data_IF_565980396808
#
_entry.id   IF_565980396808
#
_cell.length_a   1.000
_cell.length_b   1.000
_cell.length_c   1.000
_cell.angle_alpha   90.00
_cell.angle_beta   90.00
_cell.angle_gamma   90.00
#
_symmetry.space_group_name_H-M   'P 1'
#
loop_
_entity.id
_entity.type
_entity.pdbx_description
1 polymer ?
#
# COMPACT_ATOMS: atom_id res chain seq x y z
N UNK A 1 11.34 -7.06 13.87
CA UNK A 1 12.05 -8.29 13.69
C UNK A 1 11.39 -8.73 12.14
N UNK A 2 10.79 -8.31 11.55
CA UNK A 2 10.09 -8.32 10.07
C UNK A 2 11.27 -7.26 9.23
N UNK A 3 10.68 -5.99 9.45
CA UNK A 3 11.52 -4.93 8.83
C UNK A 3 13.31 -5.51 8.98
N UNK A 4 14.03 -5.58 9.65
CA UNK A 4 15.04 -5.67 10.28
C UNK A 4 16.05 -6.97 9.25
N UNK A 5 14.99 -7.73 9.11
CA UNK A 5 15.39 -9.14 8.42
C UNK A 5 14.86 -8.53 6.56
N UNK A 6 14.23 -7.74 6.67
CA UNK A 6 14.45 -7.29 5.21
C UNK A 6 14.96 -6.57 4.39
N UNK A 7 15.68 -6.07 5.60
CA UNK A 7 16.50 -4.95 4.70
C UNK A 7 18.05 -5.54 4.87
N UNK A 8 18.25 -6.16 5.69
CA UNK A 8 19.34 -7.08 5.38
C UNK A 8 20.21 -7.97 4.23
N UNK A 9 18.64 -8.47 3.96
CA UNK A 9 18.57 -9.43 3.27
C UNK A 9 18.37 -8.69 1.48
N UNK A 10 18.00 -7.25 1.62
CA UNK A 10 17.95 -6.43 0.64
C UNK A 10 19.36 -5.30 0.04
N UNK A 11 19.83 -5.68 1.64
CA UNK A 11 21.78 -5.00 1.24
C UNK A 11 22.58 -6.42 0.56
N UNK A 12 21.56 -7.53 0.83
CA UNK A 12 22.88 -8.66 0.85
C UNK A 12 22.54 -8.95 -1.19
N UNK A 13 21.28 -8.52 -1.45
CA UNK A 13 20.88 -8.61 -2.86
C UNK A 13 21.82 -7.35 -4.20
N UNK A 14 21.54 -6.33 -3.11
CA UNK A 14 22.05 -5.06 -4.15
C UNK A 14 20.51 -4.14 -4.40
N UNK A 15 19.36 -4.63 -3.52
CA UNK A 15 18.05 -4.55 -4.27
C UNK A 15 17.98 -2.97 -3.40
N UNK A 16 17.50 -1.92 -3.61
CA UNK A 16 17.13 -0.45 -3.27
C UNK A 16 16.21 -0.71 -1.89
N UNK A 17 16.52 -0.57 -0.75
CA UNK A 17 15.27 -0.25 0.56
C UNK A 17 13.94 -0.25 0.20
N UNK A 18 13.80 0.62 -0.51
CA UNK A 18 12.64 1.09 -1.36
C UNK A 18 11.88 0.25 -1.75
N UNK A 19 12.33 -0.38 -3.02
CA UNK A 19 12.17 -1.61 -3.13
C UNK A 19 11.31 -2.77 -3.16
N UNK A 20 12.19 -3.08 -1.55
CA UNK A 20 12.34 -4.22 -0.33
C UNK A 20 10.84 -3.74 -0.04
N UNK A 21 10.22 -2.24 0.27
CA UNK A 21 9.22 -1.93 1.53
C UNK A 21 7.94 -2.31 0.53
N UNK A 22 8.26 -1.95 -0.42
CA UNK A 22 6.83 -1.41 -1.57
C UNK A 22 6.26 -3.29 -1.79
N UNK A 23 7.34 -4.10 -2.04
CA UNK A 23 7.09 -5.16 -2.42
C UNK A 23 6.93 -6.51 -1.13
N UNK A 24 8.20 -6.71 -0.63
CA UNK A 24 8.66 -7.56 0.37
C UNK A 24 7.44 -7.18 1.82
N UNK A 25 7.79 -5.81 2.24
CA UNK A 25 7.26 -5.61 3.48
C UNK A 25 5.90 -5.76 3.44
N UNK A 26 5.38 -5.19 2.21
CA UNK A 26 3.71 -4.49 1.73
C UNK A 26 3.56 -6.30 1.58
N UNK A 27 4.02 -6.92 0.90
CA UNK A 27 3.71 -8.67 1.07
C UNK A 27 3.00 -9.43 2.07
N UNK A 28 4.63 -9.16 3.19
CA UNK A 28 4.43 -9.72 4.08
C UNK A 28 3.19 -9.29 5.42
N UNK A 29 2.40 -7.91 5.17
CA UNK A 29 1.04 -7.86 5.78
C UNK A 29 0.07 -7.84 5.59
N UNK A 30 -0.14 -7.71 3.98
CA UNK A 30 -1.20 -8.46 3.25
C UNK A 30 -1.56 -9.86 2.81
N UNK A 31 -0.91 -10.93 2.99
CA UNK A 31 -0.86 -11.97 3.39
C UNK A 31 -1.26 -12.94 4.07
N UNK A 32 -1.50 -12.15 5.72
CA UNK A 32 -2.03 -12.98 6.43
C UNK A 32 -3.86 -12.27 6.57
N UNK A 33 -3.49 -10.64 5.98
CA UNK A 33 -5.07 -10.34 6.20
C UNK A 33 -5.85 -10.92 5.47
N UNK A 34 -5.48 -10.88 3.76
CA UNK A 34 -5.86 -11.88 2.86
C UNK A 34 -6.67 -13.26 3.29
N UNK A 35 -5.60 -14.17 3.60
CA UNK A 35 -5.95 -15.07 4.21
C UNK A 35 -7.18 -15.15 4.92
N UNK A 36 -6.89 -14.51 6.27
CA UNK A 36 -8.04 -14.53 6.84
C UNK A 36 -9.25 -13.85 6.23
N UNK A 37 -9.64 -12.74 5.40
CA UNK A 37 -10.72 -12.49 4.70
C UNK A 37 -11.47 -13.80 3.61
N UNK A 38 -10.61 -14.99 3.29
CA UNK A 38 -11.10 -15.80 2.39
C UNK A 38 -11.47 -16.53 3.22
N UNK A 39 -10.74 -16.85 4.26
CA UNK A 39 -11.38 -18.09 5.29
C UNK A 39 -12.74 -17.12 5.80
N UNK A 40 -13.06 -16.43 5.91
CA UNK A 40 -14.19 -15.90 6.20
C UNK A 40 -15.59 -15.91 4.89
N UNK A 41 -14.99 -15.14 3.87
CA UNK A 41 -15.38 -15.96 2.40
C UNK A 41 -15.99 -16.99 2.15
N UNK A 42 -15.20 -17.93 2.75
CA UNK A 42 -15.53 -19.55 2.25
C UNK A 42 -16.70 -20.13 3.39
N UNK A 43 -16.45 -19.19 4.25
CA UNK A 43 -17.67 -19.29 5.46
C UNK A 43 -19.25 -18.95 5.19
N UNK A 44 -19.18 -18.06 3.83
CA UNK A 44 -20.40 -17.46 3.51
C UNK A 44 -20.95 -16.31 4.10
N UNK A 45 -19.69 -15.65 5.02
CA UNK A 45 -20.01 -14.25 5.57
C UNK A 45 -19.16 -13.53 4.41
N UNK A 46 -19.54 -13.24 3.58
CA UNK A 46 -18.91 -12.21 2.61
C UNK A 46 -18.69 -10.94 3.08
N UNK A 47 -19.42 -10.48 3.73
CA UNK A 47 -19.70 -9.26 4.18
C UNK A 47 -18.90 -9.16 5.24
N UNK A 48 -18.40 -10.06 6.04
CA UNK A 48 -17.53 -9.68 7.19
C UNK A 48 -16.12 -9.62 6.26
N UNK A 49 -15.84 -10.59 5.03
CA UNK A 49 -14.72 -10.46 4.52
C UNK A 49 -14.26 -9.56 4.17
N UNK A 50 -14.81 -8.81 3.48
CA UNK A 50 -14.92 -6.90 3.27
C UNK A 50 -14.68 -5.99 4.12
N UNK A 51 -15.50 -6.52 5.31
CA UNK A 51 -14.77 -5.47 6.30
C UNK A 51 -13.84 -5.69 7.22
N UNK A 52 -13.49 -6.74 7.11
CA UNK A 52 -12.13 -7.80 7.68
C UNK A 52 -10.75 -6.57 6.56
N UNK A 53 -11.32 -6.87 5.53
CA UNK A 53 -10.31 -6.20 4.43
C UNK A 53 -9.90 -4.85 4.03
N UNK A 54 -10.93 -3.65 3.98
CA UNK A 54 -10.90 -2.42 4.20
C UNK A 54 -10.47 -2.23 5.95
N UNK A 55 -11.00 -2.61 7.40
CA UNK A 55 -10.52 -2.36 8.80
C UNK A 55 -8.91 -2.88 8.40
N UNK A 56 -8.28 -3.72 8.06
CA UNK A 56 -6.99 -3.85 8.21
C UNK A 56 -6.08 -3.07 7.47
N UNK A 57 -6.56 -2.30 6.19
CA UNK A 57 -6.04 -1.53 5.88
C UNK A 57 -5.83 -0.45 6.19
N UNK A 58 -6.88 0.39 7.00
CA UNK A 58 -7.00 1.27 7.74
C UNK A 58 -6.67 1.82 9.20
N UNK A 59 -6.51 0.77 9.84
CA UNK A 59 -5.45 0.04 11.16
C UNK A 59 -4.20 0.18 10.45
N UNK A 60 -3.70 -0.59 9.32
CA UNK A 60 -2.36 -0.24 9.11
C UNK A 60 -2.23 1.41 8.47
N UNK A 61 -2.75 2.06 8.15
CA UNK A 61 -2.70 3.68 7.80
C UNK A 61 -2.63 4.18 9.59
N UNK A 62 -3.37 4.05 9.77
CA UNK A 62 -3.38 4.77 11.64
C UNK A 62 -2.22 3.91 12.43
N UNK A 63 -1.62 3.42 12.18
CA UNK A 63 -0.63 2.68 13.34
C UNK A 63 0.44 2.75 12.82
N UNK A 64 0.88 2.12 11.16
CA UNK A 64 1.74 2.52 10.66
C UNK A 64 2.47 3.79 10.08
N UNK A 65 1.28 4.70 9.89
CA UNK A 65 2.09 6.41 9.88
C UNK A 65 1.28 7.37 10.61
N UNK A 66 0.15 7.05 11.29
CA UNK A 66 -0.39 8.18 12.73
C UNK A 66 0.44 7.57 13.59
N UNK A 67 0.57 6.80 14.56
CA UNK A 67 1.59 6.31 15.57
C UNK A 67 2.89 6.73 15.82
N UNK A 68 3.84 6.53 14.63
CA UNK A 68 5.11 6.97 14.43
C UNK A 68 5.10 8.67 14.51
N UNK A 69 3.99 9.23 13.83
CA UNK A 69 3.96 10.52 13.63
C UNK A 69 3.80 11.69 15.29
N UNK A 70 2.87 10.71 16.03
CA UNK A 70 2.14 11.17 16.38
C UNK A 70 3.15 11.11 17.91
N UNK A 71 4.05 9.95 18.16
CA UNK A 71 4.65 9.99 19.08
C UNK A 71 6.25 10.57 19.07
N UNK A 72 6.58 11.00 17.35
CA UNK A 72 7.81 12.11 17.33
C UNK A 72 7.44 13.46 17.57
N UNK A 73 6.09 13.72 17.46
CA UNK A 73 5.57 15.01 17.60
C UNK A 73 5.01 15.31 18.83
N UNK A 74 4.93 14.35 19.82
CA UNK A 74 5.04 14.32 21.38
C UNK A 74 5.71 14.15 22.22
N UNK A 75 6.81 13.16 21.59
CA UNK A 75 8.21 12.99 22.85
C UNK A 75 9.32 13.43 22.55
N UNK A 76 9.29 14.14 20.91
CA UNK A 76 11.32 14.07 20.93
C UNK A 76 11.17 15.52 20.41
N UNK A 77 10.21 16.13 19.18
CA UNK A 77 9.70 17.94 19.14
C UNK A 77 8.54 18.01 19.20
N UNK A 78 8.22 18.93 20.38
CA UNK A 78 7.58 19.60 21.04
C UNK A 78 7.26 20.80 19.67
N UNK A 79 6.14 20.83 18.58
CA UNK A 79 5.93 21.71 17.58
C UNK A 79 6.46 22.16 16.67
N UNK A 80 7.99 20.88 16.22
CA UNK A 80 8.28 21.03 14.81
C UNK A 80 7.82 20.82 13.58
N UNK A 81 7.59 21.42 12.49
CA UNK A 81 7.00 21.01 11.48
C UNK A 81 7.45 20.35 10.92
N UNK A 82 7.28 19.04 10.42
CA UNK A 82 8.29 18.03 9.86
C UNK A 82 7.62 18.45 8.15
N UNK A 83 8.98 19.18 7.62
CA UNK A 83 8.91 19.49 6.27
C UNK A 83 8.43 18.17 5.31
N UNK A 84 7.76 17.47 4.62
CA UNK A 84 7.54 17.00 3.82
C UNK A 84 7.83 17.45 1.93
N UNK A 85 9.28 17.08 1.98
CA UNK A 85 9.28 17.92 0.67
C UNK A 85 9.18 16.64 -0.10
N UNK A 86 8.17 16.20 -1.21
CA UNK A 86 8.52 15.50 -2.31
C UNK A 86 7.34 15.22 -2.92
N UNK A 87 7.46 15.57 -4.62
CA UNK A 87 6.68 15.47 -5.43
C UNK A 87 6.01 14.08 -5.58
N UNK A 88 6.70 12.94 -5.31
CA UNK A 88 6.58 11.65 -4.77
C UNK A 88 5.09 11.41 -3.97
N UNK A 89 5.24 11.99 -2.44
CA UNK A 89 4.25 11.84 -1.89
C UNK A 89 3.06 11.96 -2.27
N UNK A 90 2.41 13.48 -2.50
CA UNK A 90 1.51 13.62 -2.77
C UNK A 90 1.06 12.94 -4.69
N UNK A 91 2.06 12.26 -5.13
CA UNK A 91 1.41 11.67 -6.42
C UNK A 91 1.31 10.11 -5.88
N UNK A 92 2.00 9.45 -4.59
CA UNK A 92 1.45 8.24 -4.22
C UNK A 92 0.32 8.34 -3.56
N UNK A 93 0.03 9.76 -2.75
CA UNK A 93 -1.36 9.68 -2.11
C UNK A 93 -2.81 9.84 -2.98
N UNK A 94 -2.37 11.02 -4.21
CA UNK A 94 -3.08 10.75 -5.57
C UNK A 94 -3.55 9.71 -5.97
N UNK A 95 -2.30 8.62 -6.49
CA UNK A 95 -2.61 7.34 -6.52
C UNK A 95 -3.29 6.48 -6.14
N UNK A 96 -3.03 6.31 -4.15
CA UNK A 96 -3.70 5.47 -3.54
C UNK A 96 -5.35 5.99 -3.65
N UNK A 97 -5.84 7.45 -3.11
CA UNK A 97 -6.90 7.64 -3.35
C UNK A 97 -7.92 7.60 -4.61
N UNK A 98 -7.10 7.77 -6.22
CA UNK A 98 -7.82 7.35 -7.20
C UNK A 98 -8.25 5.87 -7.01
N UNK A 99 -7.30 4.49 -6.31
CA UNK A 99 -7.19 3.32 -6.53
C UNK A 99 -8.87 2.99 -5.65
N UNK A 100 -8.72 3.84 -4.63
CA UNK A 100 -10.03 3.59 -3.30
C UNK A 100 -11.28 4.12 -4.34
N UNK A 101 -11.37 5.39 -5.26
CA UNK A 101 -12.16 5.71 -5.71
C UNK A 101 -13.08 4.89 -6.82
N UNK A 102 -12.29 4.28 -7.89
CA UNK A 102 -12.18 3.57 -8.65
C UNK A 102 -12.94 2.06 -7.99
N UNK A 103 -12.59 1.55 -7.41
CA UNK A 103 -12.61 0.19 -6.68
C UNK A 103 -13.96 0.37 -5.77
N UNK A 104 -14.52 1.73 -5.04
CA UNK A 104 -15.67 2.06 -4.49
C UNK A 104 -16.51 2.51 -5.39
N UNK A 105 -16.17 2.82 -6.65
CA UNK A 105 -16.97 3.32 -7.85
C UNK A 105 -17.86 2.31 -8.84
N UNK A 106 -16.55 0.97 -8.90
CA UNK A 106 -16.70 -0.32 -9.33
C UNK A 106 -18.15 -1.41 -8.48
N UNK A 107 -17.98 -0.99 -7.48
CA UNK A 107 -18.59 -1.64 -6.53
C UNK A 107 -20.32 -0.84 -6.67
N UNK A 108 -20.18 0.38 -6.57
CA UNK A 108 -21.47 1.36 -6.22
C UNK A 108 -22.15 0.70 -7.45
N UNK A 109 -21.85 0.66 -8.71
CA UNK A 109 -22.06 0.71 -10.20
C UNK A 109 -22.99 -0.72 -10.45
N UNK A 110 -22.11 -1.75 -9.70
CA UNK A 110 -22.60 -2.91 -9.34
C UNK A 110 -23.74 -3.35 -8.33
N UNK A 111 -24.25 -2.23 -7.69
CA UNK A 111 -25.44 -2.42 -6.75
C UNK A 111 -24.86 -2.95 -5.46
N UNK A 112 -23.24 -2.67 -5.02
CA UNK A 112 -23.28 -3.13 -3.79
C UNK A 112 -22.98 -4.76 -3.56
N UNK A 113 -23.50 -5.52 -5.15
CA UNK A 113 -23.45 -6.87 -5.18
C UNK A 113 -22.01 -7.67 -5.75
N UNK A 114 -21.43 -8.44 -4.85
CA UNK A 114 -20.24 -9.18 -4.95
C UNK A 114 -20.00 -10.10 -5.94
N UNK A 115 -20.10 -9.93 -6.95
CA UNK A 115 -20.41 -11.04 -8.38
C UNK A 115 -18.93 -11.08 -9.01
N UNK A 116 -18.50 -12.56 -8.50
CA UNK A 116 -17.75 -12.82 -9.65
C UNK A 116 -16.80 -12.37 -10.59
N UNK A 117 -18.18 -11.84 -11.46
CA UNK A 117 -17.63 -10.70 -12.81
C UNK A 117 -16.66 -9.16 -12.08
N UNK A 118 -16.99 -8.94 -10.83
CA UNK A 118 -16.72 -7.91 -10.55
C UNK A 118 -15.42 -8.32 -9.87
N UNK A 119 -15.25 -9.17 -9.32
CA UNK A 119 -14.04 -9.74 -8.50
C UNK A 119 -13.67 -9.95 -9.93
N UNK A 120 -13.13 -10.31 -10.99
CA UNK A 120 -12.27 -10.43 -12.20
C UNK A 120 -12.41 -8.97 -12.67
N UNK A 121 -13.28 -7.62 -12.90
CA UNK A 121 -12.87 -6.59 -13.06
C UNK A 121 -11.81 -5.70 -12.19
N UNK A 122 -12.39 -6.38 -10.97
CA UNK A 122 -11.24 -5.64 -9.82
C UNK A 122 -9.71 -5.67 -10.04
N UNK A 123 -9.71 -7.30 -10.42
CA UNK A 123 -8.50 -8.22 -10.61
C UNK A 123 -7.65 -7.35 -12.28
N UNK A 124 -8.27 -7.13 -12.54
CA UNK A 124 -8.38 -6.60 -14.10
C UNK A 124 -7.52 -5.03 -14.20
N UNK A 125 -8.61 -4.24 -13.05
CA UNK A 125 -8.17 -2.83 -12.89
C UNK A 125 -6.91 -2.64 -11.41
N UNK A 126 -6.85 -3.56 -11.05
CA UNK A 126 -5.65 -3.62 -10.00
C UNK A 126 -4.10 -4.03 -10.74
N UNK A 127 -4.66 -4.62 -11.91
CA UNK A 127 -2.85 -4.85 -12.61
C UNK A 127 -2.86 -4.01 -13.36
N UNK A 128 -3.94 -3.60 -14.43
CA UNK A 128 -3.89 -2.30 -14.91
C UNK A 128 -2.93 -1.05 -14.20
N UNK A 129 -3.68 -0.40 -12.91
CA UNK A 129 -3.24 0.14 -11.96
C UNK A 129 -1.68 0.12 -11.96
N UNK A 130 -1.52 -1.47 -11.29
CA UNK A 130 0.07 -2.30 -10.68
C UNK A 130 1.10 -1.51 -12.01
N UNK A 131 0.63 -2.25 -12.76
CA UNK A 131 1.79 -1.49 -14.23
C UNK A 131 1.77 -0.19 -14.55
N UNK A 132 0.37 0.62 -14.10
CA UNK A 132 1.04 2.25 -14.50
C UNK A 132 1.88 2.62 -13.21
N UNK A 133 1.58 2.16 -12.19
CA UNK A 133 2.51 2.38 -10.88
C UNK A 133 3.47 1.96 -11.40
N UNK A 134 4.10 1.15 -11.41
CA UNK A 134 5.89 0.29 -12.19
C UNK A 134 6.39 1.27 -12.92
N UNK A 135 5.20 1.48 -13.84
CA UNK A 135 5.90 2.46 -14.99
C UNK A 135 6.52 3.51 -14.29
N UNK A 136 5.40 4.34 -13.95
CA UNK A 136 6.06 5.66 -12.88
C UNK A 136 7.32 5.99 -12.22
N UNK A 137 6.98 4.81 -11.55
CA UNK A 137 8.36 4.35 -10.74
C UNK A 137 9.48 3.87 -11.18
N UNK A 138 9.27 3.48 -12.56
CA UNK A 138 10.76 2.98 -13.62
C UNK A 138 11.11 4.42 -14.60
N UNK A 139 10.39 5.45 -13.58
CA UNK A 139 10.72 6.80 -14.08
C UNK A 139 10.66 7.13 -15.86
N UNK A 140 9.91 6.07 -16.57
CA UNK A 140 9.88 6.34 -17.86
C UNK A 140 8.82 8.08 -18.54
N UNK A 141 7.94 8.43 -17.66
CA UNK A 141 7.27 9.79 -17.53
C UNK A 141 7.92 10.88 -17.26
N UNK A 142 8.38 10.70 -15.93
CA UNK A 142 8.82 11.70 -15.10
C UNK A 142 9.95 11.06 -14.21
N UNK A 143 10.90 12.03 -14.20
CA UNK A 143 12.35 11.69 -13.05
C UNK A 143 11.04 11.93 -11.62
N UNK A 144 10.47 10.79 -10.72
CA UNK A 144 10.03 10.89 -9.53
C UNK A 144 11.29 10.61 -8.79
N UNK A 145 12.06 9.51 -8.70
CA UNK A 145 12.95 8.90 -8.01
C UNK A 145 14.32 9.57 -8.33
N UNK A 146 15.09 9.87 -7.46
CA UNK A 146 16.24 10.12 -7.53
C UNK A 146 17.41 8.64 -7.73
N UNK A 147 18.12 8.73 -8.28
CA UNK A 147 18.89 7.23 -8.55
C UNK A 147 19.53 7.23 -7.00
N UNK A 148 19.51 6.39 -5.82
CA UNK A 148 19.92 5.82 -4.65
C UNK A 148 21.68 6.06 -4.97
N UNK A 149 22.16 6.98 -4.81
CA UNK A 149 23.32 7.42 -4.72
C UNK A 149 24.39 6.46 -4.44
N UNK A 150 25.26 6.22 -5.69
CA UNK A 150 26.33 5.53 -5.78
C UNK A 150 27.12 5.43 -4.55
N UNK A 151 27.44 4.14 -4.15
CA UNK A 151 28.69 4.00 -3.34
C UNK A 151 29.94 4.93 -3.27
N UNK A 152 30.19 5.51 -2.60
CA UNK A 152 31.80 6.31 -2.81
C UNK A 152 32.59 5.73 -1.12
#
# INVERSE_FOLDING_TARGET
IFLFQVTVIGFTLGIPDVIMGITFLAAGTSVPDCMASLIVARQGMGDMAVSNSIGSNVFDILVGLGLPWALKTLAINYGSDIKLNSKGLIFSVGLLLASVFLTVLGVHLNKWTLDRRLGFMCLFLYSVFLCFSCLIEYNIFTFVNLPTCREE
#
